data_IF_206726518896
#
_entry.id   IF_206726518896
#
_cell.length_a   1.000
_cell.length_b   1.000
_cell.length_c   1.000
_cell.angle_alpha   90.00
_cell.angle_beta   90.00
_cell.angle_gamma   90.00
#
_symmetry.space_group_name_H-M   'P 1'
#
loop_
_entity.id
_entity.type
_entity.pdbx_description
1 polymer ?
#
# COMPACT_ATOMS: atom_id res chain seq x y z
N UNK A 1 0.35 -3.25 55.91
CA UNK A 1 0.54 -2.49 55.00
C UNK A 1 0.36 -3.20 53.11
N UNK A 2 -0.72 -2.90 52.62
CA UNK A 2 -0.73 -3.16 51.00
C UNK A 2 0.33 -2.43 50.49
N UNK A 3 1.18 -3.60 49.84
CA UNK A 3 2.19 -3.26 48.82
C UNK A 3 1.53 -3.12 47.52
N UNK A 4 2.13 -1.20 46.93
CA UNK A 4 1.48 -1.10 45.85
C UNK A 4 2.52 -1.36 44.71
N UNK A 5 1.92 -2.21 43.48
CA UNK A 5 2.76 -2.27 42.71
C UNK A 5 2.55 -1.74 41.52
N UNK A 6 3.05 -0.08 41.37
CA UNK A 6 3.02 0.51 40.25
C UNK A 6 3.96 0.04 38.92
N UNK A 7 2.89 -0.37 38.19
CA UNK A 7 3.23 -0.42 36.58
C UNK A 7 3.85 0.58 36.08
N UNK A 8 4.96 0.51 36.13
CA UNK A 8 6.44 1.18 35.16
C UNK A 8 6.43 1.44 33.93
N UNK A 9 5.86 0.35 33.27
CA UNK A 9 6.07 0.08 32.08
C UNK A 9 4.57 0.13 31.32
N UNK A 10 4.75 1.47 30.77
CA UNK A 10 3.50 1.62 29.38
C UNK A 10 3.58 0.93 28.32
N UNK A 11 3.05 -0.44 27.71
CA UNK A 11 3.44 -0.74 25.93
C UNK A 11 3.78 0.45 25.44
N UNK A 12 4.66 0.36 24.85
CA UNK A 12 5.19 1.98 23.64
C UNK A 12 4.10 1.78 22.45
N UNK A 13 2.97 2.46 22.57
CA UNK A 13 1.98 3.11 21.81
C UNK A 13 2.86 3.31 20.25
N UNK A 14 2.75 2.21 19.41
CA UNK A 14 3.27 2.23 18.28
C UNK A 14 2.13 3.32 17.61
N UNK A 15 2.51 4.64 17.11
CA UNK A 15 1.32 5.42 15.94
C UNK A 15 0.64 4.33 15.28
N UNK A 16 1.45 3.63 14.82
CA UNK A 16 0.98 2.72 13.79
C UNK A 16 0.41 1.39 13.93
N UNK A 17 -0.68 0.47 13.91
CA UNK A 17 -0.79 -0.65 14.36
C UNK A 17 -0.78 -1.44 12.97
N UNK A 18 -0.08 -2.50 12.88
CA UNK A 18 0.32 -2.77 11.99
C UNK A 18 0.03 -4.88 12.22
N UNK A 19 -1.14 -5.40 11.19
CA UNK A 19 -1.18 -6.89 11.46
C UNK A 19 -1.63 -7.80 10.36
N UNK A 20 -1.08 -7.31 9.53
CA UNK A 20 -0.98 -8.15 8.25
C UNK A 20 -0.21 -7.73 6.86
N UNK A 21 0.61 -9.10 6.22
CA UNK A 21 1.43 -8.22 5.51
C UNK A 21 0.22 -8.39 3.99
N UNK A 22 1.09 -7.54 2.83
CA UNK A 22 0.24 -7.34 1.61
C UNK A 22 -0.28 -9.04 1.36
N UNK A 23 -1.36 -8.95 0.63
CA UNK A 23 -2.15 -10.09 0.51
C UNK A 23 -1.11 -10.74 -0.85
N UNK A 24 -0.67 -9.96 -1.42
CA UNK A 24 0.12 -10.26 -2.65
C UNK A 24 1.78 -10.07 -2.42
N UNK A 25 2.56 -10.52 -2.88
CA UNK A 25 4.32 -9.81 -2.88
C UNK A 25 4.02 -8.77 -4.23
N UNK A 26 5.24 -8.08 -3.45
CA UNK A 26 5.55 -7.19 -4.49
C UNK A 26 6.09 -7.77 -6.19
N UNK A 27 6.86 -8.34 -6.50
CA UNK A 27 6.97 -8.95 -7.70
C UNK A 27 6.40 -9.98 -8.38
N UNK A 28 5.21 -10.31 -7.63
CA UNK A 28 4.02 -11.17 -8.26
C UNK A 28 3.35 -10.71 -9.49
N UNK A 29 3.51 -9.78 -9.78
CA UNK A 29 2.74 -9.16 -10.66
C UNK A 29 2.67 -10.06 -12.46
N UNK A 30 3.60 -10.94 -12.35
CA UNK A 30 3.91 -11.68 -13.15
C UNK A 30 3.06 -13.07 -13.53
N UNK A 31 2.17 -13.30 -12.60
CA UNK A 31 1.08 -13.99 -12.26
C UNK A 31 0.06 -13.82 -13.38
N UNK A 32 -0.17 -12.58 -13.97
CA UNK A 32 -1.13 -12.23 -14.97
C UNK A 32 -0.21 -11.40 -15.60
N UNK A 33 -0.05 -12.08 -16.60
CA UNK A 33 0.77 -11.15 -17.89
C UNK A 33 0.17 -9.87 -18.56
N UNK A 34 -1.34 -10.16 -18.88
CA UNK A 34 -2.85 -9.24 -19.03
C UNK A 34 -2.49 -7.74 -18.27
N UNK A 35 -2.31 -7.96 -16.89
CA UNK A 35 -2.03 -6.74 -16.03
C UNK A 35 -0.94 -6.36 -15.88
N UNK A 36 0.14 -6.98 -15.73
CA UNK A 36 1.66 -6.53 -16.23
C UNK A 36 1.55 -5.77 -17.66
N UNK A 37 1.26 -6.16 -18.70
CA UNK A 37 1.23 -5.75 -19.32
C UNK A 37 0.37 -4.10 -19.96
N UNK A 38 -0.35 -4.31 -19.20
CA UNK A 38 -1.67 -3.10 -18.97
C UNK A 38 -0.84 -1.94 -18.13
N UNK A 39 -0.35 -2.29 -16.97
CA UNK A 39 0.53 -1.57 -15.89
C UNK A 39 1.77 -0.99 -16.67
N UNK A 40 2.51 -1.77 -17.59
CA UNK A 40 3.85 -1.21 -18.17
C UNK A 40 3.54 -0.88 -19.40
N UNK A 41 2.45 -0.57 -20.65
CA UNK A 41 2.07 -0.43 -21.87
C UNK A 41 1.57 1.61 -21.60
N UNK A 42 0.03 0.91 -20.86
CA UNK A 42 -0.45 2.37 -20.48
C UNK A 42 -0.33 2.49 -19.27
N UNK A 43 1.04 3.20 -18.34
CA UNK A 43 0.93 3.53 -16.65
C UNK A 43 0.05 4.55 -16.51
N UNK A 44 -0.28 5.56 -17.13
CA UNK A 44 -1.19 6.71 -16.97
C UNK A 44 -2.66 5.96 -17.23
N UNK A 45 -3.11 5.05 -18.19
CA UNK A 45 -4.80 4.82 -17.67
C UNK A 45 -4.87 3.62 -16.80
N UNK A 46 -3.60 2.79 -16.35
CA UNK A 46 -3.99 1.80 -15.28
C UNK A 46 -3.92 2.15 -13.82
N UNK A 47 -2.92 3.77 -13.80
CA UNK A 47 -2.67 4.48 -12.15
C UNK A 47 -4.31 4.90 -12.16
N UNK A 48 -4.65 5.58 -13.26
CA UNK A 48 -6.27 6.61 -13.09
C UNK A 48 -7.31 5.82 -12.80
N UNK A 49 -6.99 3.85 -13.32
CA UNK A 49 -7.75 3.47 -13.13
C UNK A 49 -7.85 2.81 -11.03
N UNK A 50 -6.93 2.66 -10.75
CA UNK A 50 -6.40 2.47 -9.70
C UNK A 50 -6.53 3.90 -8.63
N UNK A 51 -6.52 4.89 -8.83
CA UNK A 51 -7.09 6.21 -7.99
C UNK A 51 -8.24 5.88 -7.90
N UNK A 52 -9.17 5.68 -8.80
CA UNK A 52 -10.92 6.05 -8.96
C UNK A 52 -11.21 4.74 -8.43
N UNK A 53 -10.68 3.56 -8.08
CA UNK A 53 -11.09 2.27 -7.46
C UNK A 53 -11.10 2.63 -5.69
N UNK A 54 -9.75 3.02 -5.45
CA UNK A 54 -9.30 3.71 -4.20
C UNK A 54 -10.20 5.16 -3.52
N UNK A 55 -11.20 5.38 -4.64
CA UNK A 55 -11.95 6.59 -4.23
C UNK A 55 -11.10 8.15 -4.39
N UNK A 56 -10.29 7.90 -4.83
CA UNK A 56 -9.43 8.93 -5.27
C UNK A 56 -10.16 9.47 -6.48
N UNK A 57 -9.81 11.35 -6.72
CA UNK A 57 -10.13 11.92 -7.93
C UNK A 57 -9.54 11.42 -9.28
N UNK A 58 -9.83 11.51 -10.32
CA UNK A 58 -8.80 10.72 -11.63
C UNK A 58 -7.64 11.79 -11.93
N UNK A 59 -7.94 12.69 -11.45
CA UNK A 59 -6.49 14.00 -11.98
C UNK A 59 -5.15 13.49 -11.06
N UNK A 60 -5.59 12.52 -9.70
CA UNK A 60 -4.51 12.86 -8.59
C UNK A 60 -3.62 11.56 -8.88
N UNK A 61 -3.92 10.57 -9.88
CA UNK A 61 -3.01 9.86 -10.76
C UNK A 61 -1.51 10.68 -11.46
N UNK A 62 -1.82 11.76 -11.85
CA UNK A 62 -1.14 12.69 -12.66
C UNK A 62 0.40 13.46 -11.43
N UNK A 63 -0.22 13.53 -10.25
CA UNK A 63 0.40 14.78 -9.30
C UNK A 63 1.52 13.50 -8.48
N UNK A 64 2.80 14.65 -8.89
CA UNK A 64 3.97 13.71 -8.37
C UNK A 64 4.26 13.45 -7.03
N UNK A 65 4.47 12.20 -6.90
CA UNK A 65 4.32 11.16 -5.54
C UNK A 65 3.06 10.39 -4.93
N UNK A 66 1.84 10.73 -6.07
CA UNK A 66 0.42 10.39 -5.78
C UNK A 66 0.67 8.65 -5.59
N UNK A 67 1.27 8.19 -6.78
CA UNK A 67 1.70 6.21 -6.29
C UNK A 67 1.83 6.21 -4.96
N UNK A 68 3.19 6.38 -4.57
CA UNK A 68 3.73 6.64 -3.22
C UNK A 68 2.91 6.81 -1.86
N UNK A 69 1.83 8.18 -2.12
CA UNK A 69 1.27 8.39 -1.23
C UNK A 69 -0.26 7.80 -1.22
N UNK A 70 -0.52 6.74 -2.09
CA UNK A 70 -1.52 6.41 -2.00
C UNK A 70 -1.44 4.63 -1.55
N UNK A 71 0.00 4.05 -2.00
CA UNK A 71 0.57 3.06 -1.47
C UNK A 71 0.97 3.23 -0.17
N UNK A 72 1.24 4.32 0.70
CA UNK A 72 1.54 4.58 1.85
C UNK A 72 0.04 4.64 2.68
N UNK A 73 -1.19 5.35 1.97
CA UNK A 73 -2.83 5.28 2.20
C UNK A 73 -3.59 4.60 2.56
N UNK A 74 -3.28 3.45 1.50
CA UNK A 74 -3.72 1.96 1.18
C UNK A 74 -3.24 0.92 2.46
N UNK A 75 -2.13 1.04 2.93
CA UNK A 75 -1.20 0.16 4.08
C UNK A 75 -1.23 0.70 4.88
N UNK A 76 -2.05 1.98 5.34
CA UNK A 76 -2.12 2.22 6.72
C UNK A 76 -3.74 2.26 6.86
N UNK A 77 -4.60 2.06 5.77
CA UNK A 77 -6.07 1.90 5.97
C UNK A 77 -6.05 0.52 6.03
N UNK A 78 -5.75 -0.51 5.88
CA UNK A 78 -5.47 -2.01 6.03
C UNK A 78 -4.78 -2.55 6.71
N UNK A 79 -4.27 -1.72 7.70
CA UNK A 79 -2.78 -2.16 8.76
C UNK A 79 -1.81 -3.18 8.13
N UNK A 80 -1.90 -2.95 7.18
CA UNK A 80 -0.41 -3.29 6.33
C UNK A 80 0.77 -3.17 6.71
N UNK A 81 1.77 -4.52 7.19
CA UNK A 81 3.07 -4.23 7.56
C UNK A 81 3.46 -3.66 6.36
N UNK A 82 5.09 -2.89 7.08
CA UNK A 82 5.64 -1.74 6.01
C UNK A 82 6.57 -0.59 6.47
N UNK A 83 7.30 -0.05 5.90
CA UNK A 83 7.57 1.26 6.48
C UNK A 83 7.54 1.99 5.31
N UNK A 84 7.89 3.53 5.38
CA UNK A 84 7.81 4.44 4.06
C UNK A 84 8.85 3.93 3.18
N UNK A 85 10.30 3.67 4.14
CA UNK A 85 11.17 3.10 2.65
C UNK A 85 11.32 1.81 2.17
N UNK A 86 10.30 0.89 2.46
CA UNK A 86 9.74 -0.05 1.36
C UNK A 86 9.07 0.61 0.28
N UNK A 87 7.78 1.38 0.85
CA UNK A 87 7.12 1.79 0.10
C UNK A 87 8.25 2.79 -1.10
N UNK A 88 8.85 3.58 -0.69
CA UNK A 88 9.52 4.63 -1.52
C UNK A 88 10.24 3.87 -2.81
N UNK A 89 10.92 2.85 -1.99
CA UNK A 89 11.87 1.98 -3.12
C UNK A 89 10.88 0.84 -4.02
N UNK A 90 9.42 0.48 -3.25
CA UNK A 90 8.77 -0.49 -3.90
C UNK A 90 8.39 1.10 -5.26
N UNK A 91 7.76 1.84 -5.15
CA UNK A 91 7.08 2.79 -6.09
C UNK A 91 8.54 3.03 -6.97
N UNK A 92 9.96 3.36 -6.50
CA UNK A 92 10.88 3.87 -7.18
C UNK A 92 11.29 2.77 -8.03
N UNK A 93 11.69 1.59 -7.81
CA UNK A 93 12.33 0.47 -8.61
C UNK A 93 11.65 -0.37 -9.33
N UNK A 94 10.34 -0.62 -9.14
CA UNK A 94 9.13 -0.71 -10.04
C UNK A 94 7.64 -0.73 -9.71
N UNK A 95 7.64 0.66 -10.06
CA UNK A 95 6.21 1.00 -10.07
C UNK A 95 5.10 0.22 -10.59
N UNK A 96 5.48 -0.07 -11.89
CA UNK A 96 4.33 -1.28 -12.19
C UNK A 96 3.86 -2.45 -11.46
N UNK A 97 4.69 -3.39 -10.64
CA UNK A 97 4.86 -4.10 -9.89
C UNK A 97 4.12 -3.60 -8.28
N UNK A 98 4.56 -2.12 -8.12
CA UNK A 98 3.89 -1.60 -7.03
C UNK A 98 2.59 -1.21 -7.13
N UNK A 99 2.11 -0.60 -8.26
CA UNK A 99 0.27 -0.64 -8.75
C UNK A 99 -0.13 -1.65 -8.77
N UNK A 100 0.21 -2.65 -9.65
CA UNK A 100 -0.36 -4.25 -9.58
C UNK A 100 -0.58 -4.73 -8.21
N UNK A 101 0.17 -4.18 -6.92
CA UNK A 101 -0.29 -5.36 -6.15
C UNK A 101 -0.98 -4.70 -4.89
N UNK A 102 -1.00 -2.78 -5.19
CA UNK A 102 -1.91 -2.15 -4.79
C UNK A 102 -3.62 -2.48 -5.63
N UNK A 103 -3.81 -2.70 -6.96
CA UNK A 103 -5.08 -2.84 -7.61
C UNK A 103 -5.44 -4.43 -7.01
N UNK A 104 -4.57 -5.64 -6.61
CA UNK A 104 -4.80 -6.33 -6.20
C UNK A 104 -5.15 -6.12 -4.44
N UNK A 105 -4.67 -5.72 -3.91
CA UNK A 105 -4.96 -5.15 -2.05
C UNK A 105 -6.60 -4.80 -2.49
N UNK A 106 -6.43 -3.89 -3.42
CA UNK A 106 -8.22 -3.15 -2.98
C UNK A 106 -9.39 -4.08 -3.45
N UNK A 107 -8.71 -4.95 -4.97
CA UNK A 107 -9.75 -6.42 -4.95
C UNK A 107 -9.70 -7.30 -3.98
N UNK A 108 -8.96 -7.76 -3.32
CA UNK A 108 -9.06 -8.19 -2.08
C UNK A 108 -9.87 -7.91 -0.97
N UNK A 109 -9.61 -6.81 -0.82
CA UNK A 109 -10.85 -6.07 0.40
C UNK A 109 -12.32 -5.67 -0.37
N UNK A 110 -12.62 -6.47 -1.56
CA UNK A 110 -13.75 -6.07 -2.01
C UNK A 110 -14.22 -5.30 -2.59
N UNK A 111 -13.11 -4.12 -3.38
CA UNK A 111 -12.99 -2.79 -3.69
C UNK A 111 -12.88 -2.71 -5.50
#
# INVERSE_FOLDING_TARGET
MARVNVVLTQPGKSVWHFEHPWSHSLYSCCTDMKECCYAFFCPCCFECEIFKRAGEEMWTCMCPGARYALRSKIRTAFRIEGNLVHDCCATTFCGCCASIQIKRELHHQGL
#
